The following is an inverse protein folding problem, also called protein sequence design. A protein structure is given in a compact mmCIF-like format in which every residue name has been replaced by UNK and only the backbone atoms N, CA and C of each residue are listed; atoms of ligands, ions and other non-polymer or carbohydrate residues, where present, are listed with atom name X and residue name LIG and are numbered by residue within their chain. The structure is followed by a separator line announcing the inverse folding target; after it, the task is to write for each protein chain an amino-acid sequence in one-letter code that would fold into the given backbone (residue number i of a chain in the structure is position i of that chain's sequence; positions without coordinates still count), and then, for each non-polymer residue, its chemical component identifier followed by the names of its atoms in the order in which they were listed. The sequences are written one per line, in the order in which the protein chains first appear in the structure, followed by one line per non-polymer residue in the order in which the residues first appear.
data_IF_419910458815
#
_entry.id   IF_419910458815
#
_cell.length_a   1.000
_cell.length_b   1.000
_cell.length_c   1.000
_cell.angle_alpha   90.00
_cell.angle_beta   90.00
_cell.angle_gamma   90.00
#
_symmetry.space_group_name_H-M   'P 1'
#
loop_
_entity.id
_entity.type
_entity.pdbx_description
1 polymer ?
#
# COMPACT_ATOMS: atom_id res chain seq x y z
N UNK A 1 -12.27 9.36 7.17
CA UNK A 1 -10.93 9.45 7.21
C UNK A 1 -10.74 10.09 5.91
N UNK A 2 -9.42 10.92 5.44
CA UNK A 2 -9.14 11.33 4.36
C UNK A 2 -7.86 10.74 4.28
N UNK A 3 -7.57 10.47 3.05
CA UNK A 3 -6.14 9.69 2.61
C UNK A 3 -5.74 10.29 1.29
N UNK A 4 -4.72 10.58 1.37
CA UNK A 4 -3.83 10.70 -0.02
C UNK A 4 -3.27 9.54 -0.51
N UNK A 5 -3.04 9.09 -1.83
CA UNK A 5 -3.07 7.96 -2.49
C UNK A 5 -2.05 8.49 -3.42
N UNK A 6 -0.60 7.30 -3.06
CA UNK A 6 0.38 7.78 -3.73
C UNK A 6 0.89 6.54 -4.85
N UNK A 7 0.93 6.63 -6.20
CA UNK A 7 1.24 5.92 -7.17
C UNK A 7 2.48 5.95 -7.88
N UNK A 8 3.09 5.00 -8.59
CA UNK A 8 4.00 5.04 -9.85
C UNK A 8 3.57 4.40 -10.99
N UNK A 9 2.26 3.87 -11.37
CA UNK A 9 1.97 3.00 -12.26
C UNK A 9 0.53 2.98 -12.94
N UNK A 10 0.05 1.75 -12.87
CA UNK A 10 -1.46 1.90 -13.24
C UNK A 10 -2.56 2.07 -12.47
N UNK A 11 -2.35 1.97 -11.46
CA UNK A 11 -3.08 2.69 -10.26
C UNK A 11 -4.04 1.31 -9.74
N UNK A 12 -3.68 0.28 -9.91
CA UNK A 12 -4.97 -0.98 -9.64
C UNK A 12 -5.40 -1.24 -8.51
N UNK A 13 -4.20 -0.77 -7.35
CA UNK A 13 -4.62 -0.82 -6.06
C UNK A 13 -5.45 0.71 -5.86
N UNK A 14 -4.70 1.58 -6.33
CA UNK A 14 -6.12 2.61 -6.18
C UNK A 14 -7.16 2.81 -6.76
N UNK A 15 -7.29 1.89 -7.69
CA UNK A 15 -9.07 1.44 -8.39
C UNK A 15 -9.77 0.74 -7.22
N UNK A 16 -8.88 -0.06 -6.93
CA UNK A 16 -9.57 -1.08 -5.73
C UNK A 16 -9.93 -0.24 -4.41
N UNK A 17 -8.78 0.81 -4.09
CA UNK A 17 -9.42 1.43 -2.95
C UNK A 17 -10.66 2.28 -3.00
N UNK A 18 -10.14 3.00 -4.59
CA UNK A 18 -11.85 4.38 -4.97
C UNK A 18 -13.10 3.21 -4.87
N UNK A 19 -13.39 1.69 -5.13
CA UNK A 19 -14.48 0.89 -5.24
C UNK A 19 -14.94 0.92 -3.34
N UNK A 20 -14.42 1.84 -2.53
CA UNK A 20 -14.60 1.84 -0.97
C UNK A 20 -15.12 2.98 -0.57
N UNK A 21 -14.98 4.00 -1.58
CA UNK A 21 -14.69 5.37 -1.08
C UNK A 21 -15.98 6.13 -0.21
N UNK A 22 -16.98 5.27 -0.05
CA UNK A 22 -18.26 5.56 0.98
C UNK A 22 -17.63 5.23 2.25
N UNK A 23 -16.35 4.63 2.80
CA UNK A 23 -15.45 4.69 4.08
C UNK A 23 -15.07 5.34 4.57
N UNK A 24 -14.09 6.37 3.15
CA UNK A 24 -12.79 7.32 3.19
C UNK A 24 -12.75 8.09 2.33
N UNK A 25 -12.24 9.18 2.85
CA UNK A 25 -12.22 9.89 1.39
C UNK A 25 -10.90 10.59 0.51
N UNK A 26 -10.92 10.15 -0.44
CA UNK A 26 -9.70 10.34 -1.16
C UNK A 26 -9.84 11.95 -1.89
N UNK A 27 -8.53 12.73 -1.01
CA UNK A 27 -8.82 13.76 -1.01
C UNK A 27 -7.20 14.05 -1.80
N UNK A 28 -6.72 12.91 -2.28
CA UNK A 28 -5.63 13.44 -3.46
C UNK A 28 -5.04 12.11 -4.05
N UNK A 29 -5.20 12.20 -5.22
CA UNK A 29 -3.45 10.82 -5.99
C UNK A 29 -2.36 11.60 -6.73
N UNK A 30 -1.83 11.37 -6.05
CA UNK A 30 -0.51 11.68 -6.85
C UNK A 30 0.05 10.79 -7.22
N UNK A 31 1.25 11.35 -7.92
CA UNK A 31 2.48 10.22 -8.71
C UNK A 31 3.78 11.24 -9.00
N UNK A 32 4.91 10.33 -8.36
CA UNK A 32 6.09 10.78 -9.06
C UNK A 32 6.94 10.70 -10.12
N UNK A 33 6.19 10.14 -11.41
CA UNK A 33 6.24 10.31 -13.22
C UNK A 33 4.86 10.39 -13.79
N UNK A 34 5.16 10.23 -14.50
CA UNK A 34 3.91 10.56 -15.59
C UNK A 34 3.22 8.70 -15.13
N UNK A 35 1.76 8.59 -15.34
CA UNK A 35 1.71 7.37 -15.02
C UNK A 35 -0.10 7.04 -15.18
N UNK A 36 -0.50 6.27 -15.98
CA UNK A 36 -1.80 6.09 -16.29
C UNK A 36 -2.55 6.15 -15.43
N UNK A 37 -2.30 5.72 -13.94
CA UNK A 37 -3.98 5.62 -12.73
C UNK A 37 -3.64 7.65 -12.54
N UNK A 38 -3.44 8.17 -12.47
CA UNK A 38 -3.75 9.83 -12.46
C UNK A 38 -4.69 10.16 -13.74
N UNK A 39 -5.09 9.41 -15.00
CA UNK A 39 -5.69 9.84 -15.62
C UNK A 39 -6.91 9.12 -15.37
N UNK A 40 -6.63 7.98 -14.77
CA UNK A 40 -8.42 7.10 -14.37
C UNK A 40 -8.58 7.58 -12.87
N UNK A 41 -7.98 8.17 -12.33
CA UNK A 41 -8.19 9.22 -10.79
C UNK A 41 -8.89 10.30 -11.20
N UNK A 42 -8.16 11.09 -12.00
CA UNK A 42 -8.98 12.16 -12.74
C UNK A 42 -10.58 11.63 -13.57
N UNK A 43 -10.34 11.04 -14.09
CA UNK A 43 -11.65 10.35 -14.99
C UNK A 43 -13.03 10.16 -13.69
N UNK A 44 -12.40 9.76 -12.55
CA UNK A 44 -13.04 9.12 -11.27
C UNK A 44 -13.72 10.58 -10.31
N UNK A 45 -13.12 11.58 -10.88
CA UNK A 45 -13.04 13.34 -10.44
C UNK A 45 -12.70 13.34 -9.04
N UNK A 46 -11.32 12.69 -9.00
CA UNK A 46 -10.50 12.70 -7.60
C UNK A 46 -8.88 13.86 -8.30
N UNK A 47 -8.60 14.59 -7.07
CA UNK A 47 -7.82 15.56 -7.60
C UNK A 47 -6.54 15.27 -7.68
N UNK A 48 -6.36 15.29 -8.48
CA UNK A 48 -4.36 14.23 -8.73
C UNK A 48 -2.91 15.52 -9.36
N UNK A 49 -2.26 15.23 -8.88
CA UNK A 49 -0.99 15.86 -8.49
C UNK A 49 0.17 15.15 -9.44
N UNK A 50 1.19 15.41 -10.07
CA UNK A 50 2.32 14.68 -10.54
C UNK A 50 3.28 15.58 -10.15
N UNK A 51 4.16 14.92 -9.36
CA UNK A 51 5.33 15.44 -9.18
C UNK A 51 6.47 14.76 -9.57
N UNK A 52 7.02 15.31 -10.59
CA UNK A 52 8.02 13.97 -11.43
C UNK A 52 9.32 14.60 -11.17
N UNK A 53 9.28 13.57 -10.51
CA UNK A 53 10.97 13.57 -9.71
C UNK A 53 12.05 13.72 -10.62
N UNK A 54 12.00 13.86 -12.36
CA UNK A 54 12.77 13.67 -12.95
C UNK A 54 12.72 15.54 -13.03
N UNK A 55 12.22 16.54 -12.52
CA UNK A 55 12.37 17.97 -12.77
C UNK A 55 12.83 18.38 -11.26
N UNK A 56 13.12 17.44 -10.49
CA UNK A 56 14.50 17.77 -8.99
C UNK A 56 15.43 17.66 -9.14
N UNK A 57 16.45 18.14 -9.08
CA UNK A 57 18.12 17.92 -8.57
C UNK A 57 18.93 16.68 -7.60
N UNK A 58 17.27 16.49 -6.51
CA UNK A 58 17.79 16.06 -5.44
C UNK A 58 16.53 15.26 -4.90
N UNK A 59 16.70 14.49 -4.03
CA UNK A 59 15.72 13.52 -3.67
C UNK A 59 14.67 13.66 -2.81
N UNK A 60 15.48 15.00 -1.82
CA UNK A 60 15.16 16.19 -0.87
C UNK A 60 13.99 17.19 -1.49
N UNK A 61 14.65 17.77 -2.54
CA UNK A 61 13.28 18.73 -3.19
C UNK A 61 11.96 18.32 -4.01
N UNK A 62 12.43 17.21 -4.60
CA UNK A 62 11.33 16.29 -4.91
C UNK A 62 10.53 15.86 -3.55
N UNK A 63 10.74 15.12 -2.23
CA UNK A 63 10.05 14.73 -1.64
C UNK A 63 9.33 16.05 -0.95
N UNK A 64 10.20 17.09 -0.55
CA UNK A 64 9.45 18.63 -0.06
C UNK A 64 8.55 19.06 -1.23
N UNK A 65 8.36 19.03 -2.30
CA UNK A 65 7.70 18.91 -2.97
C UNK A 65 6.06 18.22 -2.98
N UNK A 66 6.68 17.16 -3.53
CA UNK A 66 5.57 15.74 -2.92
C UNK A 66 4.99 16.40 -1.57
N UNK A 67 5.28 16.41 -0.39
CA UNK A 67 5.03 16.45 0.74
C UNK A 67 4.05 17.85 1.51
N UNK A 68 4.80 19.04 0.41
CA UNK A 68 4.26 20.25 0.74
C UNK A 68 2.45 20.11 -0.24
N UNK A 69 2.24 19.38 -1.74
CA UNK A 69 1.17 18.76 -2.37
C UNK A 69 0.31 18.40 -1.27
N UNK A 70 0.92 17.34 -0.33
CA UNK A 70 -0.16 16.35 0.18
C UNK A 70 -0.92 17.17 1.37
N UNK A 71 0.47 17.55 1.84
CA UNK A 71 0.00 18.60 2.92
C UNK A 71 -0.80 19.23 2.72
N UNK A 72 -1.24 19.87 1.37
CA UNK A 72 -2.65 21.24 1.55
C UNK A 72 -3.35 20.62 1.07
N UNK A 73 -3.82 19.23 1.74
CA UNK A 73 -5.13 18.70 1.32
C UNK A 73 -5.60 18.17 2.28
N UNK A 74 -4.96 18.23 3.43
CA UNK A 74 -4.81 17.68 4.92
C UNK A 74 -5.07 16.29 5.22
N UNK A 75 -4.40 15.11 4.26
CA UNK A 75 -4.85 13.96 4.84
C UNK A 75 -4.34 13.19 6.21
N UNK A 76 -5.34 12.49 6.93
CA UNK A 76 -5.12 11.77 8.33
C UNK A 76 -4.03 10.53 7.65
N UNK A 77 -4.44 9.82 6.62
CA UNK A 77 -2.99 8.49 6.09
C UNK A 77 -2.80 9.00 4.78
N UNK A 78 -1.48 8.66 4.75
CA UNK A 78 -0.66 8.13 2.76
C UNK A 78 -0.83 6.80 2.25
N UNK A 79 -1.54 6.74 1.37
CA UNK A 79 -1.50 5.07 1.23
C UNK A 79 -0.47 4.47 0.07
N UNK A 80 0.23 4.44 0.20
CA UNK A 80 1.22 3.93 -0.97
C UNK A 80 0.60 2.52 -1.88
N UNK A 81 -0.03 2.79 -3.18
CA UNK A 81 0.02 2.01 -3.76
C UNK A 81 0.49 1.85 -4.82
N UNK A 82 1.26 1.04 -5.35
CA UNK A 82 2.30 0.91 -6.25
C UNK A 82 3.64 2.00 -6.74
N UNK A 83 3.63 2.66 -5.27
CA UNK A 83 4.46 3.49 -5.39
C UNK A 83 5.83 2.53 -5.55
N UNK A 84 7.28 3.42 -6.52
CA UNK A 84 7.83 3.06 -6.44
C UNK A 84 9.58 3.43 -5.83
N UNK A 85 8.99 4.90 -5.40
CA UNK A 85 10.39 5.36 -4.92
C UNK A 85 10.43 5.04 -3.44
N UNK A 86 11.53 4.91 -2.97
CA UNK A 86 11.65 4.76 -1.01
C UNK A 86 11.68 6.34 -0.54
N UNK A 87 10.85 6.28 0.36
CA UNK A 87 10.54 7.31 1.28
C UNK A 87 11.21 7.56 2.40
N UNK A 88 11.98 9.04 2.75
CA UNK A 88 13.04 9.29 3.22
C UNK A 88 12.44 9.40 4.65
N UNK A 89 13.59 9.02 5.56
CA UNK A 89 12.34 9.23 7.23
C UNK A 89 12.11 10.44 7.54
N UNK A 90 12.88 11.60 6.93
CA UNK A 90 12.07 13.40 7.19
C UNK A 90 10.50 13.33 6.69
N UNK A 91 10.64 12.58 5.10
CA UNK A 91 9.14 12.86 4.46
C UNK A 91 8.17 11.91 5.36
N UNK A 92 8.21 10.56 6.10
CA UNK A 92 7.85 9.80 7.37
C UNK A 92 7.44 10.77 8.51
N UNK A 93 8.58 11.33 8.67
CA UNK A 93 8.37 11.84 10.09
C UNK A 93 7.03 13.36 9.62
N UNK A 94 7.49 13.71 8.38
CA UNK A 94 6.47 15.35 8.27
C UNK A 94 4.61 14.63 8.73
N UNK A 95 4.71 13.16 7.97
CA UNK A 95 3.36 12.67 8.67
C UNK A 95 3.19 12.10 9.80
N UNK A 96 3.74 12.07 10.63
CA UNK A 96 3.67 11.35 11.98
C UNK A 96 3.67 10.01 11.90
N UNK A 97 4.40 9.10 10.74
CA UNK A 97 4.67 7.81 10.34
C UNK A 97 3.25 7.05 9.71
N UNK A 98 2.51 8.26 9.59
CA UNK A 98 0.50 7.85 8.89
C UNK A 98 0.94 7.48 7.98
N UNK A 99 1.89 6.53 7.28
CA UNK A 99 2.07 5.82 5.81
C UNK A 99 1.72 4.41 5.86
N UNK A 100 1.17 3.83 4.84
CA UNK A 100 0.89 2.74 4.88
C UNK A 100 0.85 2.22 3.05
N UNK A 101 1.81 0.97 3.56
CA UNK A 101 2.42 0.26 2.19
C UNK A 101 1.25 -0.98 2.34
N UNK A 102 1.43 -1.52 0.70
CA UNK A 102 0.86 -2.94 0.49
C UNK A 102 2.22 -3.49 -0.36
N UNK A 103 2.64 -4.58 -0.36
CA UNK A 103 4.10 -5.09 -0.55
C UNK A 103 3.65 -6.53 -0.92
N UNK A 104 3.48 -7.15 -2.09
CA UNK A 104 3.41 -8.50 -2.72
C UNK A 104 4.65 -9.64 -2.14
N UNK A 105 4.19 -10.11 -0.86
CA UNK A 105 4.87 -10.84 -0.26
C UNK A 105 4.52 -10.90 1.29
N UNK A 106 5.11 -12.22 2.13
CA UNK A 106 4.84 -12.26 3.36
C UNK A 106 5.72 -11.99 4.20
N UNK A 107 6.16 -10.38 4.17
CA UNK A 107 7.29 -9.84 4.95
C UNK A 107 7.18 -10.48 6.92
N UNK A 108 8.55 -10.63 7.21
CA UNK A 108 9.44 -10.01 6.75
C UNK A 108 10.56 -10.87 5.66
N UNK A 109 9.73 -11.41 4.69
CA UNK A 109 10.19 -12.32 3.54
C UNK A 109 10.54 -11.58 2.32
N UNK A 110 10.97 -11.90 1.70
CA UNK A 110 10.84 -10.97 0.10
C UNK A 110 10.58 -9.63 0.19
N UNK A 111 11.22 -9.03 1.06
CA UNK A 111 11.73 -7.48 1.13
C UNK A 111 11.99 -7.09 -0.31
N UNK A 112 11.54 -6.05 -1.05
CA UNK A 112 12.09 -4.78 -2.16
C UNK A 112 11.28 -5.77 -3.55
N UNK A 113 11.75 -5.91 -4.70
CA UNK A 113 11.43 -5.92 -5.72
C UNK A 113 11.32 -7.49 -5.97
N UNK A 114 10.71 -7.80 -7.34
CA UNK A 114 10.50 -9.39 -7.91
C UNK A 114 10.22 -10.30 -7.09
N UNK A 115 9.38 -9.93 -6.01
CA UNK A 115 8.96 -11.28 -4.95
C UNK A 115 8.32 -12.39 -5.43
N UNK A 116 7.92 -12.04 -6.55
CA UNK A 116 7.31 -13.31 -6.94
C UNK A 116 8.21 -14.15 -8.16
N UNK A 117 8.82 -14.12 -8.60
CA UNK A 117 10.36 -14.99 -8.95
C UNK A 117 11.13 -15.70 -8.17
N UNK A 118 11.38 -14.29 -7.18
CA UNK A 118 12.40 -15.13 -5.83
C UNK A 118 11.64 -16.25 -5.41
N UNK A 119 10.39 -15.90 -5.31
CA UNK A 119 9.91 -17.17 -3.70
C UNK A 119 9.55 -18.61 -4.71
N UNK A 120 9.56 -18.26 -6.03
CA UNK A 120 9.56 -19.44 -7.36
C UNK A 120 10.84 -20.22 -7.32
N UNK A 121 11.89 -19.37 -7.27
CA UNK A 121 13.13 -19.72 -7.47
C UNK A 121 13.69 -20.40 -6.33
N UNK A 122 13.04 -20.21 -5.21
CA UNK A 122 13.48 -20.88 -3.53
C UNK A 122 12.62 -21.67 -3.41
N UNK A 123 11.35 -22.29 -4.44
CA UNK A 123 10.72 -23.45 -4.60
C UNK A 123 9.55 -23.17 -2.89
N UNK A 124 9.44 -21.89 -2.79
CA UNK A 124 8.07 -22.07 -1.00
C UNK A 124 7.24 -22.53 -1.73
N UNK A 125 6.54 -23.05 -1.12
CA UNK A 125 5.18 -23.62 -0.58
C UNK A 125 3.85 -22.27 -0.58
N UNK A 126 4.24 -21.15 -0.37
CA UNK A 126 3.65 -20.29 0.49
C UNK A 126 4.06 -19.12 -0.50
N UNK A 127 3.18 -18.26 -0.62
CA UNK A 127 3.32 -16.70 -0.80
C UNK A 127 2.23 -15.93 -0.22
N UNK A 128 2.23 -14.49 -0.42
CA UNK A 128 1.60 -13.72 -0.38
C UNK A 128 1.55 -12.19 -0.20
N UNK A 129 0.47 -11.69 0.43
CA UNK A 129 0.84 -9.68 0.47
C UNK A 129 0.43 -9.55 1.75
N UNK A 130 1.23 -8.48 1.93
CA UNK A 130 1.71 -7.73 3.35
C UNK A 130 0.90 -6.47 3.41
N UNK A 131 0.38 -5.62 4.30
CA UNK A 131 -0.43 -4.55 4.70
C UNK A 131 0.78 -3.73 5.82
N UNK A 132 1.52 -2.79 5.88
CA UNK A 132 2.36 -2.74 6.70
C UNK A 132 2.40 -0.76 6.75
N UNK A 133 2.61 -0.17 8.22
CA UNK A 133 3.53 0.91 8.32
C UNK A 133 4.88 1.34 7.72
N UNK A 134 4.81 2.05 6.93
CA UNK A 134 6.33 2.67 6.06
C UNK A 134 7.44 3.28 7.36
N UNK A 135 8.55 2.31 7.35
CA UNK A 135 9.80 2.88 8.04
C UNK A 135 10.81 3.27 7.10
N UNK A 136 11.85 4.03 7.70
CA UNK A 136 12.71 4.41 6.80
C UNK A 136 13.50 3.00 6.55
N UNK A 137 13.43 1.49 7.37
CA UNK A 137 13.65 0.64 6.69
C UNK A 137 13.21 0.02 5.75
N UNK A 138 13.93 -0.56 4.39
CA UNK A 138 12.64 -1.03 3.54
C UNK A 138 12.10 -2.25 3.55
N UNK A 139 10.37 -2.57 3.12
CA UNK A 139 9.71 -2.73 3.72
C UNK A 139 10.05 -3.32 5.18
N UNK A 140 9.60 -2.92 6.04
CA UNK A 140 10.49 -3.37 7.68
C UNK A 140 9.49 -2.54 8.62
N UNK A 141 8.28 -2.12 8.32
CA UNK A 141 7.87 -1.20 9.18
C UNK A 141 6.54 -2.67 9.97
N UNK A 142 5.90 -2.23 10.97
CA UNK A 142 4.58 -3.02 11.69
C UNK A 142 3.88 -3.39 10.41
N UNK A 143 3.88 -4.46 10.60
CA UNK A 143 2.32 -5.56 10.05
C UNK A 143 1.00 -4.42 10.30
N UNK A 144 0.38 -4.21 9.66
CA UNK A 144 -1.22 -4.08 9.90
C UNK A 144 -2.18 -5.69 9.89
N UNK A 145 -1.71 -6.52 8.65
CA UNK A 145 -2.46 -7.43 8.30
C UNK A 145 -1.58 -8.02 6.94
N UNK A 146 -1.41 -9.09 6.95
CA UNK A 146 -1.16 -10.29 5.57
C UNK A 146 -2.64 -11.44 4.82
N UNK A 147 -2.07 -11.55 4.03
CA UNK A 147 -2.78 -12.78 3.68
C UNK A 147 -2.27 -13.83 2.58
N UNK A 148 -2.13 -15.28 3.48
CA UNK A 148 -0.87 -16.00 2.55
C UNK A 148 -1.92 -16.80 1.66
N UNK A 149 -1.68 -17.44 0.30
CA UNK A 149 -1.59 -18.16 -0.50
C UNK A 149 -0.78 -19.29 -0.49
N UNK A 150 -1.48 -20.66 -0.84
CA UNK A 150 -0.40 -21.59 -1.72
C UNK A 150 -0.24 -21.39 -3.03
N UNK A 151 1.05 -21.88 -3.26
CA UNK A 151 1.67 -21.67 -4.58
C UNK A 151 0.88 -22.98 -5.13
N UNK A 152 0.92 -22.85 -6.10
CA UNK A 152 0.58 -23.73 -6.97
C UNK A 152 1.52 -24.42 -7.67
N UNK A 153 1.60 -25.85 -8.26
CA UNK A 153 2.95 -26.64 -8.69
C UNK A 153 3.12 -26.08 -9.75
N UNK A 154 1.79 -25.58 -10.87
CA UNK A 154 2.14 -24.72 -11.94
C UNK A 154 2.54 -23.36 -12.30
N UNK A 155 2.37 -22.51 -11.33
CA UNK A 155 2.34 -21.19 -10.94
C UNK A 155 3.65 -20.77 -11.66
N UNK A 156 3.34 -20.00 -12.45
CA UNK A 156 4.53 -18.88 -13.46
C UNK A 156 4.78 -17.23 -12.44
N UNK A 157 5.46 -16.96 -12.73
CA UNK A 157 5.70 -15.69 -12.28
C UNK A 157 4.25 -14.92 -12.31
N UNK A 158 3.65 -14.87 -13.78
CA UNK A 158 3.00 -13.98 -13.98
C UNK A 158 1.73 -14.27 -13.68
N UNK A 159 1.28 -16.07 -13.80
CA UNK A 159 0.24 -16.59 -12.70
C UNK A 159 0.15 -15.97 -11.29
N UNK A 160 1.23 -16.03 -10.75
CA UNK A 160 1.47 -15.84 -9.20
C UNK A 160 1.20 -14.73 -8.32
N UNK A 161 1.46 -13.51 -9.85
CA UNK A 161 1.10 -12.41 -9.60
C UNK A 161 0.25 -11.78 -9.69
N UNK A 162 -0.58 -12.50 -10.68
CA UNK A 162 -2.33 -12.23 -10.83
C UNK A 162 -3.05 -12.42 -9.52
N UNK A 163 -3.03 -13.74 -9.24
CA UNK A 163 -3.09 -14.53 -7.86
C UNK A 163 -3.28 -13.44 -6.90
N UNK A 164 -1.62 -13.03 -6.73
CA UNK A 164 -1.37 -12.19 -5.48
C UNK A 164 -2.35 -10.53 -5.63
N UNK A 165 -2.21 -10.15 -6.91
CA UNK A 165 -3.01 -8.74 -7.33
C UNK A 165 -4.24 -8.93 -6.81
N UNK A 166 -4.75 -10.18 -7.04
CA UNK A 166 -6.52 -10.17 -6.70
C UNK A 166 -6.50 -10.18 -5.25
N UNK A 167 -5.51 -10.76 -4.23
CA UNK A 167 -5.68 -10.70 -2.55
C UNK A 167 -5.23 -9.06 -2.35
N UNK A 168 -4.56 -8.71 -3.14
CA UNK A 168 -4.06 -7.28 -2.74
C UNK A 168 -5.24 -6.29 -2.87
N UNK A 169 -5.98 -6.23 -3.50
CA UNK A 169 -7.42 -5.87 -4.57
C UNK A 169 -8.37 -6.21 -2.97
N UNK A 170 -8.46 -7.22 -2.58
CA UNK A 170 -9.01 -7.44 -1.46
C UNK A 170 -8.84 -6.63 0.06
N UNK A 171 -7.32 -6.79 0.21
CA UNK A 171 -6.82 -6.82 1.51
C UNK A 171 -6.67 -5.12 1.97
N UNK A 172 -5.83 -4.40 0.74
CA UNK A 172 -5.97 -3.30 1.11
C UNK A 172 -7.20 -2.05 1.51
N UNK A 173 -7.86 -2.26 0.76
CA UNK A 173 -9.23 -1.71 1.16
C UNK A 173 -10.15 -2.06 2.05
N UNK A 174 -10.19 -3.24 2.57
CA UNK A 174 -10.32 -3.93 3.87
C UNK A 174 -9.58 -3.05 5.07
N UNK A 175 -8.14 -3.33 5.15
CA UNK A 175 -7.36 -3.10 6.43
C UNK A 175 -7.42 -1.04 5.85
N UNK A 176 -7.83 -0.52 4.55
CA UNK A 176 -7.80 1.19 5.28
C UNK A 176 -9.33 1.57 5.63
N UNK A 177 -10.70 0.54 5.48
CA UNK A 177 -11.78 0.91 5.54
C UNK A 177 -11.72 0.44 7.29
N UNK A 178 -10.93 -0.31 7.81
CA UNK A 178 -11.08 -0.50 9.23
C UNK A 178 -9.91 0.25 10.34
N UNK A 179 -9.04 1.05 9.22
CA UNK A 179 -8.59 1.90 9.77
C UNK A 179 -9.62 3.26 10.27
N UNK A 180 -9.70 3.44 9.36
CA UNK A 180 -11.17 4.57 8.90
C UNK A 180 -11.93 4.56 10.41
N UNK A 181 -12.63 3.34 10.99
CA UNK A 181 -13.43 2.47 11.71
C UNK A 181 -12.60 3.00 12.98
N UNK A 182 -11.39 2.93 12.64
CA UNK A 182 -10.98 3.00 14.44
C UNK A 182 -10.87 1.19 14.87
N UNK A 183 -11.00 0.43 13.93
CA UNK A 183 -10.77 -1.01 14.40
C UNK A 183 -9.16 -1.78 14.53
N UNK A 184 -8.32 -0.43 13.98
CA UNK A 184 -6.60 -0.89 14.26
C UNK A 184 -6.30 0.16 14.89
N UNK A 185 -5.68 -0.46 16.49
CA UNK A 185 -5.19 0.78 16.78
C UNK A 185 -3.49 0.67 16.90
N UNK A 186 -2.93 1.69 16.36
CA UNK A 186 -1.88 2.44 16.41
C UNK A 186 -1.21 3.00 17.17
N UNK A 187 -0.08 2.35 18.35
CA UNK A 187 0.85 2.82 19.17
C UNK A 187 2.27 2.80 19.24
N UNK A 188 2.84 3.48 18.63
CA UNK A 188 4.44 3.97 18.19
C UNK A 188 4.45 2.70 17.13
N UNK A 189 5.01 1.22 17.26
CA UNK A 189 5.23 0.34 16.81
C UNK A 189 3.75 -0.79 16.59
N UNK A 190 3.36 -0.96 17.55
CA UNK A 190 2.17 -1.82 18.22
C UNK A 190 1.20 -1.39 17.82
N UNK A 191 0.52 -2.52 16.39
CA UNK A 191 -0.38 -2.46 15.47
C UNK A 191 -1.22 -3.92 16.57
N UNK A 192 -2.56 -3.22 17.05
CA UNK A 192 -3.78 -4.27 17.55
C UNK A 192 -5.19 -3.97 17.29
N UNK A 193 -5.90 -5.41 16.31
CA UNK A 193 -6.99 -5.21 16.24
C UNK A 193 -7.94 -5.28 16.89
N UNK A 194 -8.75 -4.35 17.14
CA UNK A 194 -10.29 -4.16 18.18
C UNK A 194 -11.22 -5.04 17.72
N UNK A 195 -11.20 -5.13 16.01
CA UNK A 195 -12.34 -5.94 15.25
C UNK A 195 -12.06 -6.46 14.17
N UNK A 196 -11.92 -7.82 14.08
CA UNK A 196 -11.26 -8.51 12.65
C UNK A 196 -12.20 -8.91 11.81
N UNK A 197 -13.99 -9.00 11.88
CA UNK A 197 -14.97 -9.46 11.06
C UNK A 197 -15.06 -9.30 9.73
N UNK A 198 -14.47 -7.55 9.25
CA UNK A 198 -14.30 -7.48 8.10
C UNK A 198 -13.50 -8.35 7.21
N UNK A 199 -12.05 -8.80 7.80
CA UNK A 199 -11.48 -9.04 7.02
C UNK A 199 -11.27 -10.96 6.56
N UNK A 200 -12.61 -11.23 7.51
CA UNK A 200 -12.95 -12.55 7.84
C UNK A 200 -13.49 -12.97 6.17
N UNK A 201 -13.81 -12.48 4.97
CA UNK A 201 -14.62 -12.08 4.02
C UNK A 201 -13.64 -12.22 3.17
N UNK A 202 -12.68 -12.66 3.25
CA UNK A 202 -11.42 -12.32 2.38
C UNK A 202 -11.02 -13.32 1.82
N UNK A 203 -11.47 -14.41 0.46
CA UNK A 203 -11.51 -15.22 -0.18
C UNK A 203 -10.15 -15.35 -1.00
N UNK A 204 -9.75 -16.68 -1.39
CA UNK A 204 -8.84 -16.96 -1.92
C UNK A 204 -7.07 -17.38 -1.22
N UNK A 205 -7.30 -16.94 0.32
CA UNK A 205 -6.15 -16.94 1.19
C UNK A 205 -6.56 -16.95 2.61
N UNK A 206 -5.46 -17.51 3.39
CA UNK A 206 -5.77 -17.49 4.62
C UNK A 206 -5.45 -16.18 5.67
N UNK A 207 -6.09 -15.09 5.91
CA UNK A 207 -5.56 -13.56 6.63
C UNK A 207 -5.09 -14.03 8.17
N UNK A 208 -3.62 -13.46 7.94
CA UNK A 208 -2.76 -12.98 9.09
C UNK A 208 -2.74 -12.03 9.86
N UNK A 209 -2.94 -11.96 11.11
CA UNK A 209 -2.87 -10.59 12.20
C UNK A 209 -1.48 -10.59 12.66
N UNK A 210 -0.48 -9.48 12.94
CA UNK A 210 0.05 -9.62 13.84
C UNK A 210 -0.65 -9.74 15.11
N UNK A 211 0.28 -10.30 16.21
CA UNK A 211 -0.42 -10.88 17.18
C UNK A 211 -1.45 -10.47 17.60
N UNK A 212 -2.52 -10.94 18.00
CA UNK A 212 -3.94 -10.31 18.70
C UNK A 212 -3.28 -10.39 20.47
#
# INVERSE_FOLDING_TARGET
MKIAILISGRGSNMAALAECEERFDICLVAADRAAAGLDSAAQKGYKTALIDRKLYLTKTEHEEALATEIAAHDPDWIILAGYMSVLSETFINRFNGRVVNIHPSLLPDYKGLNTHARVLADKQTHHGVSVHLVTAALDDGPLLAQIKLAIDQNDTETSLAQRVLELEHQLYPAVIAALSEGAVLIDDKNVRWAATERLRTITGGVVCFPQL
#
